data_IF_335395528046
#
_entry.id   IF_335395528046
#
_cell.length_a   1.000
_cell.length_b   1.000
_cell.length_c   1.000
_cell.angle_alpha   90.00
_cell.angle_beta   90.00
_cell.angle_gamma   90.00
#
_symmetry.space_group_name_H-M   'P 1'
#
loop_
_entity.id
_entity.type
_entity.pdbx_description
1 polymer ?
#
# COMPACT_ATOMS: atom_id res chain seq x y z
N UNK A 1 1.43 -6.36 21.93
CA UNK A 1 -0.16 -6.61 21.79
C UNK A 1 -0.97 -5.17 21.97
N UNK A 2 -1.99 -5.37 20.38
CA UNK A 2 -3.01 -4.08 20.56
C UNK A 2 -4.16 -4.23 20.51
N UNK A 3 -4.53 -2.97 21.39
CA UNK A 3 -5.75 -3.05 21.83
C UNK A 3 -6.64 -1.91 21.42
N UNK A 4 -7.92 -2.89 20.89
CA UNK A 4 -9.51 -1.05 20.45
C UNK A 4 -9.53 -0.52 21.88
N UNK A 5 -9.44 0.74 21.65
CA UNK A 5 -9.61 1.66 22.94
C UNK A 5 -10.51 2.94 22.74
N UNK A 6 -11.44 2.72 21.28
CA UNK A 6 -12.44 3.83 21.08
C UNK A 6 -13.96 3.44 21.28
N UNK A 7 -13.58 2.10 22.23
CA UNK A 7 -15.49 1.75 22.51
C UNK A 7 -16.20 2.28 22.76
N UNK A 8 -16.20 3.00 24.12
CA UNK A 8 -16.90 3.97 24.48
C UNK A 8 -16.05 5.95 24.47
N UNK A 9 -15.14 5.70 24.84
CA UNK A 9 -14.29 7.24 25.16
C UNK A 9 -13.00 7.58 24.65
N UNK A 10 -12.52 7.27 23.47
CA UNK A 10 -10.72 7.28 23.06
C UNK A 10 -10.55 8.07 23.57
N UNK A 11 -10.54 9.63 24.14
CA UNK A 11 -10.02 10.75 24.61
C UNK A 11 -10.00 10.34 26.26
N UNK A 12 -10.86 9.82 26.85
CA UNK A 12 -10.58 9.13 28.07
C UNK A 12 -9.66 7.89 28.85
N UNK A 13 -9.62 7.14 27.95
CA UNK A 13 -8.67 5.89 27.77
C UNK A 13 -7.24 6.96 27.75
N UNK A 14 -7.07 8.03 26.95
CA UNK A 14 -5.94 8.52 26.58
C UNK A 14 -5.36 9.22 27.89
N UNK A 15 -6.40 9.96 28.25
CA UNK A 15 -6.47 10.88 29.77
C UNK A 15 -6.13 10.17 30.90
N UNK A 16 -7.09 9.20 31.24
CA UNK A 16 -7.15 8.59 32.96
C UNK A 16 -6.80 7.08 32.87
N UNK A 17 -6.62 6.67 31.56
CA UNK A 17 -6.44 5.09 31.50
C UNK A 17 -4.73 4.86 31.16
N UNK A 18 -4.15 5.25 30.28
CA UNK A 18 -2.96 5.37 29.80
C UNK A 18 -2.00 6.34 31.19
N UNK A 19 -1.86 6.99 31.74
CA UNK A 19 -1.16 7.29 32.94
C UNK A 19 -1.37 6.72 34.13
N UNK A 20 -2.55 6.33 34.56
CA UNK A 20 -2.68 5.15 35.25
C UNK A 20 -2.06 4.00 34.92
N UNK A 21 -1.86 3.35 33.69
CA UNK A 21 -1.28 2.26 34.02
C UNK A 21 0.11 2.54 33.00
N UNK A 22 0.90 3.90 33.24
CA UNK A 22 2.40 4.05 32.65
C UNK A 22 3.53 2.83 33.27
N UNK A 23 3.59 2.37 34.51
CA UNK A 23 4.57 1.99 35.29
C UNK A 23 3.91 0.08 34.27
N UNK A 24 2.78 0.11 34.72
CA UNK A 24 3.05 -1.47 34.25
C UNK A 24 3.06 -1.19 32.50
N UNK A 25 3.24 -0.61 31.96
CA UNK A 25 3.05 -0.65 30.21
C UNK A 25 4.68 -0.72 30.42
N UNK A 26 5.67 0.50 31.02
CA UNK A 26 6.85 0.44 30.93
C UNK A 26 7.48 -0.51 31.13
N UNK A 27 7.19 -1.28 32.31
CA UNK A 27 7.95 -2.34 32.85
C UNK A 27 7.88 -4.21 32.08
N UNK A 28 7.29 -4.01 30.53
CA UNK A 28 6.94 -4.84 30.10
C UNK A 28 8.18 -5.02 29.42
N UNK A 29 8.27 -6.24 28.78
CA UNK A 29 9.08 -6.92 27.86
C UNK A 29 8.33 -7.04 26.31
N UNK A 30 8.00 -5.56 25.76
CA UNK A 30 7.31 -5.80 24.58
C UNK A 30 6.42 -4.27 24.74
N UNK A 31 5.98 -3.77 23.70
CA UNK A 31 4.92 -2.96 22.95
C UNK A 31 3.79 -3.21 23.46
N UNK A 32 2.81 -2.22 23.76
CA UNK A 32 1.50 -2.23 23.91
C UNK A 32 1.06 -1.08 23.02
N UNK A 33 0.30 -1.52 21.74
CA UNK A 33 -0.16 -0.83 20.51
C UNK A 33 -1.49 -0.17 20.41
N UNK A 34 -1.66 0.95 20.99
CA UNK A 34 -3.18 1.90 20.89
C UNK A 34 -3.93 1.85 19.88
N UNK A 35 -5.08 0.99 19.67
CA UNK A 35 -5.41 1.06 18.19
C UNK A 35 -6.76 1.85 18.81
N UNK A 36 -6.97 3.20 17.91
CA UNK A 36 -8.60 3.68 17.58
C UNK A 36 -8.66 2.82 16.18
N UNK A 37 -10.27 2.68 16.38
CA UNK A 37 -10.32 2.39 15.04
C UNK A 37 -12.20 3.37 14.34
N UNK A 38 -12.29 4.36 14.33
CA UNK A 38 -13.25 5.17 14.23
C UNK A 38 -12.52 6.83 14.07
N UNK A 39 -13.31 7.41 13.50
CA UNK A 39 -12.97 9.14 12.90
C UNK A 39 -11.94 8.84 11.71
N UNK A 40 -11.49 10.96 11.29
CA UNK A 40 -10.66 10.51 10.58
C UNK A 40 -9.30 10.59 10.89
N UNK A 41 -8.55 9.10 10.32
CA UNK A 41 -7.44 8.61 10.68
C UNK A 41 -6.46 9.82 10.97
N UNK A 42 -6.49 11.29 10.20
CA UNK A 42 -5.14 11.77 10.30
C UNK A 42 -5.40 12.80 11.50
N UNK A 43 -6.68 13.21 11.50
CA UNK A 43 -6.92 14.02 13.16
C UNK A 43 -6.62 13.58 13.98
N UNK A 44 -7.17 12.29 14.56
CA UNK A 44 -7.09 11.63 15.37
C UNK A 44 -5.44 11.30 15.98
N UNK A 45 -5.19 11.10 14.44
CA UNK A 45 -3.28 10.60 14.89
C UNK A 45 -2.38 11.87 15.06
N UNK A 46 -2.36 13.00 14.21
CA UNK A 46 -1.79 14.26 14.43
C UNK A 46 -2.40 15.18 14.55
N UNK A 47 -3.20 15.03 15.39
CA UNK A 47 -4.93 16.23 16.19
C UNK A 47 -5.60 17.36 15.09
N UNK A 48 -6.43 17.26 15.79
CA UNK A 48 -7.07 19.03 14.82
C UNK A 48 -7.27 19.96 15.95
N UNK A 49 -6.56 20.72 14.91
CA UNK A 49 -6.19 22.00 15.29
C UNK A 49 -7.59 23.08 15.43
N UNK A 50 -8.61 22.38 14.66
CA UNK A 50 -9.95 23.37 15.17
C UNK A 50 -11.03 22.44 16.74
N UNK A 51 -10.82 21.79 17.35
CA UNK A 51 -10.94 21.03 18.64
C UNK A 51 -11.27 21.94 19.25
N UNK A 52 -12.01 21.68 19.85
CA UNK A 52 -12.36 22.15 21.89
C UNK A 52 -11.20 21.16 22.37
N UNK A 53 -11.29 20.26 22.65
CA UNK A 53 -10.65 19.26 23.53
C UNK A 53 -9.19 19.37 23.47
N UNK A 54 -8.50 19.70 24.45
CA UNK A 54 -6.77 20.13 24.28
C UNK A 54 -6.12 18.71 23.88
N UNK A 55 -6.63 17.49 24.07
CA UNK A 55 -6.10 16.12 23.84
C UNK A 55 -6.41 15.79 21.99
N UNK A 56 -7.76 16.16 21.55
CA UNK A 56 -7.79 15.57 20.05
C UNK A 56 -6.86 17.33 19.45
N UNK A 57 -7.37 17.96 19.75
CA UNK A 57 -5.72 18.89 19.63
C UNK A 57 -4.69 18.93 19.22
N UNK A 58 -3.94 18.07 19.91
CA UNK A 58 -2.41 17.44 20.03
C UNK A 58 -2.57 16.22 19.41
N UNK A 59 -3.65 15.52 19.51
CA UNK A 59 -3.39 13.67 18.70
C UNK A 59 -3.03 13.28 19.46
N UNK A 60 -3.34 12.10 19.26
CA UNK A 60 -2.54 11.09 19.71
C UNK A 60 -1.04 10.34 19.68
N UNK A 61 -0.95 10.62 18.96
CA UNK A 61 1.05 10.63 18.73
C UNK A 61 1.91 12.04 19.81
N UNK A 62 0.90 12.84 19.59
CA UNK A 62 2.03 14.08 20.85
C UNK A 62 1.28 13.15 21.75
N UNK A 63 -0.05 13.15 22.35
CA UNK A 63 -0.43 12.67 24.08
C UNK A 63 0.26 11.33 23.95
N UNK A 64 0.76 10.18 23.50
CA UNK A 64 1.59 9.19 23.69
C UNK A 64 2.99 10.02 23.82
N UNK A 65 3.42 10.73 23.61
CA UNK A 65 4.78 11.13 23.74
C UNK A 65 4.69 12.25 24.79
N UNK A 66 3.70 12.74 25.34
CA UNK A 66 3.86 13.72 26.41
C UNK A 66 3.90 12.41 27.87
N UNK A 67 2.86 11.71 27.37
CA UNK A 67 2.55 10.61 28.38
C UNK A 67 3.95 9.79 28.86
N UNK A 68 4.05 9.16 27.99
CA UNK A 68 5.73 8.07 27.76
C UNK A 68 7.01 8.24 27.70
N UNK A 69 7.15 9.76 26.60
CA UNK A 69 8.33 10.44 26.23
C UNK A 69 8.86 9.05 25.06
N UNK A 70 10.17 8.79 24.69
CA UNK A 70 10.65 8.71 23.66
C UNK A 70 12.24 9.60 23.76
N UNK A 71 12.89 9.09 22.08
CA UNK A 71 14.00 9.60 21.86
C UNK A 71 13.80 10.77 20.53
N UNK A 72 14.78 11.48 20.53
CA UNK A 72 14.64 12.60 19.99
C UNK A 72 16.44 12.14 19.08
N UNK A 73 16.40 12.37 17.87
CA UNK A 73 17.47 12.17 16.38
C UNK A 73 17.89 13.59 16.78
N UNK A 74 19.16 13.99 16.27
CA UNK A 74 20.01 15.23 15.52
C UNK A 74 19.51 15.75 14.98
N UNK A 75 18.44 15.62 14.42
CA UNK A 75 17.66 16.66 13.35
C UNK A 75 16.36 16.84 14.46
N UNK A 76 16.00 16.59 15.54
CA UNK A 76 14.88 17.21 16.05
C UNK A 76 13.42 16.32 16.17
N UNK A 77 13.70 15.20 15.28
CA UNK A 77 12.32 14.02 15.02
C UNK A 77 12.21 13.27 16.50
N UNK A 78 11.21 13.37 16.64
CA UNK A 78 10.62 12.29 17.81
C UNK A 78 10.19 10.85 17.70
N UNK A 79 10.92 9.89 18.27
CA UNK A 79 10.22 8.67 17.86
C UNK A 79 10.03 7.92 19.38
N UNK A 80 8.54 7.73 19.73
CA UNK A 80 8.15 6.88 20.92
C UNK A 80 8.76 5.77 21.36
N UNK A 81 8.40 5.58 22.43
CA UNK A 81 9.33 4.81 23.52
C UNK A 81 8.90 3.61 22.65
N UNK A 82 9.62 2.54 23.01
CA UNK A 82 9.44 1.15 21.88
C UNK A 82 8.28 0.19 23.01
N UNK A 83 8.34 0.60 24.15
CA UNK A 83 7.05 0.17 24.94
C UNK A 83 5.58 0.58 24.69
N UNK A 84 5.64 1.55 24.21
CA UNK A 84 3.85 2.42 23.43
C UNK A 84 4.08 2.62 21.77
N UNK A 85 3.22 2.52 21.16
CA UNK A 85 2.79 2.61 19.29
C UNK A 85 1.22 2.94 19.32
N UNK A 86 1.19 3.51 18.09
CA UNK A 86 -0.11 3.77 17.62
C UNK A 86 -0.47 2.41 16.73
N UNK A 87 -1.56 2.26 16.12
CA UNK A 87 -2.06 1.29 14.89
C UNK A 87 -3.15 1.90 14.68
N UNK A 88 -3.49 2.37 13.67
CA UNK A 88 -4.87 3.03 12.42
C UNK A 88 -5.21 2.48 11.53
N UNK A 89 -6.26 1.37 11.46
CA UNK A 89 -6.54 0.36 10.72
C UNK A 89 -7.56 0.76 10.03
N UNK A 90 -8.56 2.02 10.41
CA UNK A 90 -10.11 1.90 9.25
C UNK A 90 -9.64 2.88 7.89
N UNK A 91 -10.02 2.26 6.49
CA UNK A 91 -10.22 2.78 5.51
C UNK A 91 -9.15 3.85 4.95
N UNK A 92 -7.53 3.34 5.36
CA UNK A 92 -6.47 3.79 4.53
C UNK A 92 -6.18 3.41 3.33
N UNK A 93 -6.21 4.83 2.62
CA UNK A 93 -5.74 4.74 0.93
C UNK A 93 -4.48 5.76 1.21
N UNK A 94 -3.71 5.06 0.26
CA UNK A 94 -1.91 6.16 -0.42
C UNK A 94 -2.46 7.33 0.01
N UNK A 95 -3.41 7.83 -0.02
CA UNK A 95 -3.69 9.66 -0.08
C UNK A 95 -4.31 10.16 1.45
N UNK A 96 -4.53 9.08 2.33
CA UNK A 96 -4.53 9.62 3.27
C UNK A 96 -3.40 8.66 4.40
N UNK A 97 -2.84 7.80 3.69
CA UNK A 97 -1.07 7.53 4.19
C UNK A 97 -0.12 8.46 4.51
N UNK A 98 -0.14 9.05 2.74
CA UNK A 98 0.73 10.16 2.72
C UNK A 98 -0.31 11.53 3.62
N UNK A 99 -1.38 11.99 4.13
CA UNK A 99 -1.62 12.70 4.78
C UNK A 99 -1.33 12.38 6.04
N UNK A 100 -1.59 11.07 6.60
CA UNK A 100 -0.73 11.13 7.67
C UNK A 100 0.95 11.61 8.08
N UNK A 101 1.56 10.84 6.99
CA UNK A 101 3.15 10.96 7.08
C UNK A 101 3.31 12.57 7.15
N UNK A 102 2.79 13.42 6.37
CA UNK A 102 2.94 14.55 6.29
C UNK A 102 2.51 15.88 7.79
N UNK A 103 1.68 14.77 8.33
CA UNK A 103 1.53 15.24 9.41
C UNK A 103 2.49 15.16 10.70
N UNK A 104 2.68 13.86 10.66
CA UNK A 104 3.96 13.27 11.64
C UNK A 104 4.99 13.81 11.23
N UNK A 105 5.45 14.51 9.94
CA UNK A 105 6.70 15.32 9.37
C UNK A 105 6.76 16.81 9.58
N UNK A 106 5.84 17.00 10.00
CA UNK A 106 4.93 18.55 10.26
C UNK A 106 5.15 18.68 12.02
N UNK A 107 4.90 17.76 12.53
CA UNK A 107 4.88 17.57 14.28
C UNK A 107 6.20 16.99 14.62
N UNK A 108 7.08 17.02 13.65
CA UNK A 108 8.29 16.59 14.07
C UNK A 108 8.49 15.00 14.51
N UNK A 109 7.59 14.40 14.22
CA UNK A 109 7.38 12.58 14.51
C UNK A 109 7.92 11.92 13.52
N UNK A 110 8.65 10.71 13.91
CA UNK A 110 9.06 9.78 12.97
C UNK A 110 8.11 9.08 12.50
N UNK A 111 7.93 8.68 11.14
CA UNK A 111 6.70 7.68 10.50
C UNK A 111 6.73 6.52 10.98
N UNK A 112 7.85 6.06 12.01
CA UNK A 112 8.03 4.88 12.81
C UNK A 112 7.04 4.32 14.25
N UNK A 113 6.23 6.30 14.49
CA UNK A 113 5.66 5.94 15.41
C UNK A 113 4.26 5.58 15.54
N UNK A 114 3.64 5.26 14.33
CA UNK A 114 2.59 4.34 13.91
C UNK A 114 2.67 3.16 12.92
N UNK A 115 1.48 2.08 13.21
CA UNK A 115 1.66 1.34 11.64
C UNK A 115 0.22 1.50 11.33
N UNK A 116 0.00 1.54 9.53
CA UNK A 116 -1.12 2.04 9.39
C UNK A 116 -1.62 0.30 8.93
N UNK A 117 -2.72 -0.14 9.40
CA UNK A 117 -3.68 -1.02 8.69
C UNK A 117 -4.55 -0.38 7.60
N UNK A 118 -4.45 -1.55 6.43
CA UNK A 118 -5.03 -1.51 5.23
C UNK A 118 -6.36 -2.73 5.38
N UNK A 119 -7.50 -2.82 4.65
CA UNK A 119 -8.39 -3.40 5.23
C UNK A 119 -9.01 -3.42 3.57
N UNK A 120 -10.45 -4.05 3.62
CA UNK A 120 -11.03 -4.41 2.41
C UNK A 120 -11.43 -2.75 1.34
N UNK A 121 -11.18 -2.03 2.44
CA UNK A 121 -11.67 -0.75 1.33
C UNK A 121 -10.54 -1.05 0.24
N UNK A 122 -9.04 -0.87 0.91
CA UNK A 122 -7.94 -0.89 -0.28
C UNK A 122 -8.01 -2.04 -1.21
N UNK A 123 -8.32 -2.76 -0.43
CA UNK A 123 -8.19 -4.72 -1.16
C UNK A 123 -8.96 -4.76 -2.44
N UNK A 124 -10.35 -4.66 -2.01
CA UNK A 124 -11.55 -4.41 -3.08
C UNK A 124 -12.52 -4.05 -3.57
N UNK A 125 -12.36 -2.69 -3.06
CA UNK A 125 -12.98 -1.32 -4.24
C UNK A 125 -12.24 -1.19 -5.17
N UNK A 126 -11.78 -2.25 -5.92
CA UNK A 126 -11.28 -2.52 -7.20
C UNK A 126 -12.29 -3.05 -7.89
N UNK A 127 -11.95 -2.72 -9.65
CA UNK A 127 -12.76 -3.43 -10.47
C UNK A 127 -11.65 -4.32 -11.17
N UNK A 128 -11.80 -5.30 -12.11
CA UNK A 128 -10.94 -5.60 -13.82
C UNK A 128 -10.49 -4.36 -13.86
N UNK A 129 -11.65 -2.83 -14.58
CA UNK A 129 -11.60 -2.05 -14.90
C UNK A 129 -10.15 -0.81 -14.44
N UNK A 130 -10.34 -0.98 -13.17
CA UNK A 130 -9.45 0.16 -12.33
C UNK A 130 -7.98 -0.07 -12.88
N UNK A 131 -7.59 -1.67 -13.31
CA UNK A 131 -6.24 -1.68 -13.96
C UNK A 131 -6.41 -1.68 -15.84
N UNK A 132 -7.55 -1.58 -16.21
CA UNK A 132 -7.34 -1.85 -17.46
C UNK A 132 -7.16 -3.54 -18.23
N UNK A 133 -7.45 -4.69 -17.08
CA UNK A 133 -6.94 -5.36 -17.81
C UNK A 133 -7.87 -6.25 -18.59
N UNK A 134 -7.38 -6.92 -19.66
CA UNK A 134 -8.07 -6.82 -20.62
C UNK A 134 -7.46 -8.17 -21.57
N UNK A 135 -7.60 -9.46 -21.99
CA UNK A 135 -7.43 -10.68 -22.56
C UNK A 135 -8.20 -9.83 -24.30
N UNK A 136 -7.43 -10.05 -25.33
CA UNK A 136 -7.78 -9.70 -26.89
C UNK A 136 -6.81 -10.85 -27.52
N UNK A 137 -6.93 -11.51 -28.69
CA UNK A 137 -6.83 -12.24 -29.62
C UNK A 137 -6.13 -11.07 -29.98
N UNK A 138 -4.98 -11.60 -30.87
CA UNK A 138 -3.64 -10.49 -31.37
C UNK A 138 -3.45 -11.14 -32.65
N UNK A 139 -3.40 -12.73 -33.13
CA UNK A 139 -3.10 -13.03 -33.87
C UNK A 139 -3.95 -14.74 -33.72
N UNK A 140 -3.93 -14.80 -35.10
CA UNK A 140 -3.79 -15.75 -36.25
C UNK A 140 -3.41 -16.73 -37.03
N UNK A 141 -3.58 -18.31 -37.43
CA UNK A 141 -2.98 -18.67 -38.61
C UNK A 141 -4.37 -19.05 -39.16
N UNK A 142 -4.67 -18.58 -40.13
CA UNK A 142 -5.92 -18.87 -41.28
C UNK A 142 -5.85 -19.50 -41.98
N UNK A 143 -6.30 -20.86 -42.48
CA UNK A 143 -5.72 -21.88 -43.33
C UNK A 143 -4.45 -21.66 -43.67
N UNK A 144 -3.52 -21.95 -42.71
CA UNK A 144 -2.14 -21.70 -42.96
C UNK A 144 -1.32 -20.33 -43.09
N UNK A 145 -2.29 -19.35 -43.06
CA UNK A 145 -1.45 -17.77 -43.09
C UNK A 145 -1.47 -17.15 -42.03
N UNK A 146 -0.68 -16.59 -41.62
CA UNK A 146 -0.14 -15.75 -40.50
C UNK A 146 -1.17 -14.52 -40.51
N UNK A 147 -2.25 -14.02 -39.75
CA UNK A 147 -2.81 -12.84 -39.94
C UNK A 147 -3.52 -12.15 -38.67
N UNK A 148 -2.73 -11.21 -38.61
CA UNK A 148 -2.97 -10.36 -37.27
C UNK A 148 -4.22 -9.94 -36.64
N UNK A 149 -4.52 -10.14 -35.72
CA UNK A 149 -5.92 -9.51 -35.41
C UNK A 149 -5.61 -8.06 -34.35
N UNK A 150 -6.88 -7.11 -34.56
CA UNK A 150 -6.90 -6.28 -33.76
C UNK A 150 -8.23 -5.52 -33.75
N UNK A 151 -8.45 -5.01 -32.49
CA UNK A 151 -9.87 -3.86 -32.19
C UNK A 151 -9.94 -2.46 -32.22
N UNK A 152 -10.64 -1.95 -33.48
CA UNK A 152 -9.96 -0.50 -33.21
C UNK A 152 -12.02 -0.09 -33.46
N UNK A 153 -12.36 -0.32 -32.39
CA UNK A 153 -13.90 0.45 -31.84
C UNK A 153 -13.93 2.20 -32.52
N UNK A 154 -14.77 2.17 -33.74
CA UNK A 154 -14.89 3.40 -33.93
C UNK A 154 -15.88 4.68 -33.27
N UNK A 155 -16.36 4.37 -31.91
CA UNK A 155 -16.82 5.23 -31.18
C UNK A 155 -16.38 5.58 -29.68
N UNK A 156 -15.20 4.56 -29.80
CA UNK A 156 -14.29 4.78 -28.59
C UNK A 156 -12.86 5.55 -28.82
N UNK A 157 -12.36 6.36 -27.78
CA UNK A 157 -11.32 7.40 -28.19
C UNK A 157 -10.04 7.13 -27.77
N UNK A 158 -9.83 5.72 -28.84
CA UNK A 158 -8.85 5.01 -27.95
C UNK A 158 -8.13 4.04 -27.46
N UNK A 159 -9.45 4.28 -26.69
CA UNK A 159 -8.53 3.51 -25.26
C UNK A 159 -9.23 2.11 -25.16
N UNK A 160 -10.16 1.93 -26.34
CA UNK A 160 -10.19 0.26 -26.24
C UNK A 160 -9.83 -0.36 -27.80
N UNK A 161 -8.47 0.26 -28.39
CA UNK A 161 -7.89 0.15 -29.03
C UNK A 161 -6.48 -1.58 -28.99
N UNK A 162 -7.16 -2.41 -29.15
CA UNK A 162 -5.83 -3.55 -29.02
C UNK A 162 -4.07 -3.25 -29.48
N UNK A 163 -3.71 -4.15 -29.13
CA UNK A 163 -2.30 -4.56 -29.65
C UNK A 163 -2.96 -5.16 -30.85
N UNK A 164 -1.53 -5.24 -31.92
CA UNK A 164 -1.78 -5.96 -33.07
C UNK A 164 -0.86 -7.24 -33.30
N UNK A 165 -1.11 -8.13 -33.64
CA UNK A 165 -0.17 -9.28 -34.75
C UNK A 165 0.36 -10.13 -33.37
N UNK A 166 1.93 -10.25 -33.08
CA UNK A 166 2.66 -10.74 -32.51
C UNK A 166 3.53 -10.12 -31.69
N UNK A 167 3.59 -10.03 -30.42
CA UNK A 167 4.27 -9.10 -28.96
C UNK A 167 5.76 -9.53 -29.17
N UNK A 168 6.58 -8.25 -28.88
CA UNK A 168 7.57 -8.13 -28.28
C UNK A 168 7.50 -7.33 -27.04
N UNK A 169 8.46 -7.67 -26.30
CA UNK A 169 7.73 -6.90 -24.41
C UNK A 169 9.88 -6.80 -24.70
N UNK A 170 9.79 -5.69 -24.61
CA UNK A 170 11.10 -5.14 -23.76
C UNK A 170 11.01 -4.51 -22.62
N UNK A 171 12.09 -3.78 -21.72
CA UNK A 171 12.21 -3.72 -21.07
C UNK A 171 11.60 -2.49 -20.17
N UNK A 172 10.99 -1.65 -21.73
CA UNK A 172 9.89 -0.19 -21.08
C UNK A 172 9.67 -0.14 -22.24
N UNK A 173 9.56 -1.04 -23.53
CA UNK A 173 8.91 -0.85 -24.91
C UNK A 173 7.93 -2.65 -25.31
N UNK A 174 7.10 -2.31 -25.91
CA UNK A 174 6.39 -3.29 -26.73
C UNK A 174 6.33 -2.82 -27.73
N UNK A 175 6.54 -4.11 -28.68
CA UNK A 175 6.34 -4.03 -30.34
C UNK A 175 5.55 -4.68 -30.73
N UNK A 176 4.77 -4.11 -31.66
CA UNK A 176 3.23 -4.88 -32.21
C UNK A 176 3.34 -5.38 -33.52
N UNK A 177 3.22 -6.70 -34.44
CA UNK A 177 3.41 -7.37 -35.08
C UNK A 177 4.77 -7.59 -35.81
N UNK A 178 5.57 -8.13 -34.70
CA UNK A 178 6.70 -8.74 -35.22
C UNK A 178 6.45 -9.70 -35.75
N UNK A 179 7.74 -10.43 -36.37
CA UNK A 179 7.63 -11.26 -36.69
C UNK A 179 7.84 -12.70 -35.85
N UNK A 180 7.81 -14.10 -36.33
CA UNK A 180 7.84 -15.12 -35.31
C UNK A 180 9.33 -15.62 -34.82
N UNK A 181 10.18 -15.22 -35.28
CA UNK A 181 11.67 -15.34 -34.88
C UNK A 181 11.90 -13.98 -33.81
N UNK A 182 11.47 -12.74 -34.24
CA UNK A 182 11.53 -11.45 -32.91
C UNK A 182 10.61 -12.07 -31.97
N UNK A 183 9.57 -12.08 -31.93
CA UNK A 183 8.59 -12.85 -31.05
C UNK A 183 9.49 -14.22 -30.12
N UNK A 184 9.71 -15.28 -30.74
CA UNK A 184 10.20 -16.62 -30.09
C UNK A 184 11.76 -16.17 -29.86
N UNK A 185 12.51 -14.69 -29.79
CA UNK A 185 14.00 -14.60 -29.26
C UNK A 185 14.10 -14.56 -27.89
N UNK A 186 14.79 -15.01 -27.30
CA UNK A 186 15.26 -14.78 -25.76
C UNK A 186 15.35 -13.58 -25.28
N UNK A 187 15.33 -12.60 -26.17
CA UNK A 187 15.29 -11.32 -25.85
C UNK A 187 13.87 -10.69 -25.32
N UNK A 188 13.15 -11.46 -25.93
CA UNK A 188 11.52 -11.09 -25.61
C UNK A 188 11.37 -11.42 -23.92
N UNK A 189 10.52 -10.24 -23.30
CA UNK A 189 10.55 -11.04 -21.89
C UNK A 189 9.59 -11.95 -21.87
N UNK A 190 8.24 -11.82 -22.76
CA UNK A 190 7.71 -13.31 -22.53
C UNK A 190 8.24 -14.49 -22.86
N UNK A 191 8.23 -15.45 -21.48
CA UNK A 191 8.51 -16.31 -21.74
C UNK A 191 7.54 -17.39 -21.50
N UNK A 192 7.63 -19.04 -22.16
CA UNK A 192 6.70 -19.75 -21.39
C UNK A 192 6.78 -20.25 -20.63
N UNK A 193 5.39 -19.88 -19.64
CA UNK A 193 5.23 -20.70 -18.68
C UNK A 193 4.75 -22.21 -18.09
N UNK A 194 3.53 -22.30 -19.59
CA UNK A 194 2.78 -23.35 -19.70
C UNK A 194 2.30 -23.81 -20.91
N UNK A 195 3.15 -24.54 -21.36
CA UNK A 195 2.92 -25.45 -22.35
C UNK A 195 2.09 -27.00 -22.56
N UNK A 196 1.39 -26.96 -23.53
CA UNK A 196 0.32 -28.15 -23.08
C UNK A 196 0.24 -29.75 -22.34
N UNK A 197 -0.46 -28.31 -21.42
CA UNK A 197 -1.00 -28.95 -19.69
C UNK A 197 -0.10 -29.34 -18.48
N UNK A 198 1.46 -28.66 -19.09
CA UNK A 198 2.78 -28.45 -17.90
C UNK A 198 2.96 -27.28 -17.81
N UNK A 199 2.54 -26.91 -16.68
CA UNK A 199 3.24 -26.30 -16.30
C UNK A 199 5.24 -26.22 -16.35
N UNK A 200 5.93 -25.02 -17.09
CA UNK A 200 7.36 -25.01 -17.19
C UNK A 200 7.84 -24.02 -16.16
N UNK A 201 7.60 -23.21 -15.60
CA UNK A 201 8.34 -22.15 -14.50
C UNK A 201 7.46 -21.91 -13.10
N UNK A 202 7.65 -22.18 -11.98
CA UNK A 202 7.22 -21.60 -10.96
C UNK A 202 7.98 -21.27 -10.08
N UNK A 203 6.95 -19.88 -9.60
CA UNK A 203 8.25 -19.19 -8.67
C UNK A 203 7.66 -18.84 -7.22
N UNK A 204 8.44 -18.87 -6.21
CA UNK A 204 8.28 -18.78 -4.84
C UNK A 204 7.73 -17.37 -4.55
N UNK A 205 7.56 -17.16 -3.39
CA UNK A 205 6.83 -16.03 -2.63
C UNK A 205 8.65 -14.95 -2.94
N UNK A 206 9.46 -15.34 -2.23
CA UNK A 206 10.82 -14.69 -2.13
C UNK A 206 11.24 -14.15 -3.30
N UNK A 207 11.27 -14.97 -4.56
CA UNK A 207 11.64 -14.77 -5.58
C UNK A 207 10.72 -13.66 -6.36
N UNK A 208 9.54 -13.60 -6.17
CA UNK A 208 8.33 -12.46 -6.74
C UNK A 208 8.47 -11.11 -6.01
N UNK A 209 9.22 -11.16 -4.36
CA UNK A 209 9.42 -10.02 -3.89
C UNK A 209 10.69 -9.28 -4.31
N UNK A 210 11.94 -10.43 -4.73
CA UNK A 210 12.85 -10.04 -5.00
C UNK A 210 13.22 -9.03 -6.35
N UNK A 211 12.18 -9.47 -7.33
CA UNK A 211 12.15 -8.71 -8.24
C UNK A 211 11.10 -7.76 -7.95
N UNK A 212 10.21 -7.37 -7.49
CA UNK A 212 9.31 -6.66 -6.58
C UNK A 212 9.97 -5.33 -6.93
N UNK A 213 11.00 -5.48 -5.86
CA UNK A 213 11.85 -4.47 -4.84
C UNK A 213 12.99 -3.77 -5.77
N UNK A 214 13.60 -4.87 -6.29
CA UNK A 214 14.80 -4.03 -7.79
C UNK A 214 14.57 -3.13 -9.01
N UNK A 215 12.64 -3.38 -9.25
CA UNK A 215 12.40 -2.50 -10.03
C UNK A 215 11.69 -1.47 -9.55
N UNK A 216 11.97 -1.07 -8.33
CA UNK A 216 10.59 0.43 -7.47
C UNK A 216 12.11 1.51 -7.41
N UNK A 217 13.62 0.52 -7.18
CA UNK A 217 14.60 1.42 -6.83
C UNK A 217 15.49 1.79 -7.80
#
# INVERSE_FOLDING_TARGET
LSVVSDTWDFWAVIRDVLPALKERIMARAGCLVIRPDSGDPNLILNGSPNATDPLEKKGLIQCLWDIFGGTTNEYGVRTLDPHIGAIYGDSITLDRQKQILDGLRENKFSPASVVLGIGSYTYQYVTRDTFGFAIKATYAKINGVPTPLFKDPKTDNGVKKSAKGLIFLGNNSMEENVTWERFSSDENRLAPVFTDGVLEAEWDWEHIRTIARNDIF
#
